data_IF_538433595877
#
_entry.id   IF_538433595877
#
_cell.length_a   1.000
_cell.length_b   1.000
_cell.length_c   1.000
_cell.angle_alpha   90.00
_cell.angle_beta   90.00
_cell.angle_gamma   90.00
#
_symmetry.space_group_name_H-M   'P 1'
#
loop_
_entity.id
_entity.type
_entity.pdbx_description
1 polymer ?
#
# COMPACT_ATOMS: atom_id res chain seq x y z
N UNK A 1 23.51 -11.06 -1.41
CA UNK A 1 24.26 -10.52 -1.15
C UNK A 1 24.96 -9.94 0.22
N UNK A 2 25.84 -9.27 0.44
CA UNK A 2 25.98 -9.38 2.05
C UNK A 2 25.32 -8.32 2.48
N UNK A 3 24.07 -7.56 2.37
CA UNK A 3 22.77 -7.26 2.93
C UNK A 3 21.45 -7.59 3.37
N UNK A 4 21.62 -8.76 2.19
CA UNK A 4 20.51 -10.05 2.65
C UNK A 4 21.08 -10.72 3.17
N UNK A 5 22.29 -11.54 3.52
CA UNK A 5 22.42 -11.97 4.02
C UNK A 5 22.91 -11.43 5.91
N UNK A 6 23.23 -10.44 5.60
CA UNK A 6 22.74 -9.73 7.07
C UNK A 6 21.65 -9.69 7.74
N UNK A 7 20.48 -9.14 6.93
CA UNK A 7 19.26 -8.90 7.22
C UNK A 7 18.40 -10.21 7.71
N UNK A 8 18.87 -11.72 6.67
CA UNK A 8 18.26 -12.92 6.95
C UNK A 8 19.30 -13.53 8.41
N UNK A 9 20.03 -12.99 8.53
CA UNK A 9 20.70 -13.20 10.24
C UNK A 9 20.60 -12.73 11.27
N UNK A 10 19.75 -11.82 10.96
CA UNK A 10 18.87 -11.17 12.11
C UNK A 10 17.41 -11.03 12.50
N UNK A 11 17.52 -11.65 11.24
CA UNK A 11 16.15 -12.16 11.18
C UNK A 11 15.42 -13.35 12.37
N UNK A 12 14.12 -13.41 13.09
CA UNK A 12 13.39 -14.16 14.16
C UNK A 12 12.38 -14.47 13.72
N UNK A 13 12.21 -16.00 13.48
CA UNK A 13 10.59 -16.58 13.45
C UNK A 13 10.02 -16.30 14.79
N UNK A 14 8.90 -16.21 15.11
CA UNK A 14 8.02 -16.28 16.20
C UNK A 14 6.78 -16.66 15.67
N UNK A 15 5.96 -18.08 16.22
CA UNK A 15 5.15 -18.54 16.03
C UNK A 15 4.11 -17.68 16.62
N UNK A 16 3.26 -17.00 16.41
CA UNK A 16 2.11 -16.22 16.80
C UNK A 16 0.90 -16.12 15.81
N UNK A 17 -0.55 -16.42 16.82
CA UNK A 17 -2.12 -16.08 15.84
C UNK A 17 -1.99 -14.52 16.34
N UNK A 18 -1.47 -13.84 14.80
CA UNK A 18 -1.72 -12.29 14.30
C UNK A 18 -3.35 -11.73 14.89
N UNK A 19 -4.20 -13.02 14.95
CA UNK A 19 -5.58 -12.27 15.65
C UNK A 19 -5.98 -12.64 16.92
N UNK A 20 -5.22 -12.91 17.77
CA UNK A 20 -4.77 -12.86 19.27
C UNK A 20 -4.31 -11.85 19.99
N UNK A 21 -4.76 -10.89 20.86
CA UNK A 21 -4.09 -9.66 21.59
C UNK A 21 -2.92 -10.42 22.55
N UNK A 22 -3.33 -11.99 22.81
CA UNK A 22 -1.69 -12.34 24.06
C UNK A 22 -0.32 -12.33 23.19
N UNK A 23 -1.03 -12.66 21.67
CA UNK A 23 0.64 -12.97 20.82
C UNK A 23 0.84 -11.92 20.66
N UNK A 24 -0.09 -10.99 19.94
CA UNK A 24 0.13 -9.71 19.50
C UNK A 24 1.23 -8.96 20.25
N UNK A 25 0.85 -8.77 21.70
CA UNK A 25 1.50 -8.58 22.97
C UNK A 25 3.61 -9.53 23.00
N UNK A 26 3.04 -10.24 23.19
CA UNK A 26 4.57 -11.34 23.11
C UNK A 26 5.38 -11.05 21.59
N UNK A 27 4.62 -10.60 20.69
CA UNK A 27 5.37 -9.98 19.29
C UNK A 27 6.14 -8.61 19.58
N UNK A 28 5.16 -7.85 20.25
CA UNK A 28 5.70 -6.34 20.56
C UNK A 28 6.73 -6.89 21.61
N UNK A 29 6.62 -7.35 22.43
CA UNK A 29 7.82 -7.69 23.75
C UNK A 29 9.14 -8.63 23.12
N UNK A 30 8.94 -8.89 22.15
CA UNK A 30 10.18 -9.31 21.62
C UNK A 30 11.27 -8.67 20.23
N UNK A 31 10.15 -7.08 20.45
CA UNK A 31 10.73 -5.85 19.36
C UNK A 31 11.93 -5.08 20.20
N UNK A 32 12.31 -4.56 19.52
CA UNK A 32 13.41 -3.71 20.17
C UNK A 32 13.34 -2.58 19.14
N UNK A 33 13.51 -1.34 20.01
CA UNK A 33 13.18 -0.31 19.14
C UNK A 33 11.97 0.31 18.63
N UNK A 34 11.78 0.65 17.49
CA UNK A 34 10.78 1.83 16.72
C UNK A 34 10.05 0.07 15.82
N UNK A 35 8.97 0.17 16.56
CA UNK A 35 8.19 -1.05 15.63
C UNK A 35 7.54 -0.05 14.42
N UNK A 36 7.55 -1.61 13.31
CA UNK A 36 6.80 -1.69 12.22
C UNK A 36 5.83 -2.77 11.77
N UNK A 37 4.89 -2.68 11.72
CA UNK A 37 4.24 -3.94 11.41
C UNK A 37 3.43 -3.63 9.95
N UNK A 38 4.36 -4.67 9.43
CA UNK A 38 3.38 -4.90 7.65
C UNK A 38 3.02 -6.52 7.63
N UNK A 39 1.85 -6.01 7.26
CA UNK A 39 0.50 -6.63 7.07
C UNK A 39 0.97 -7.56 5.71
N UNK A 40 1.29 -8.90 5.55
CA UNK A 40 1.69 -9.62 4.63
C UNK A 40 0.74 -10.56 4.73
N UNK A 41 -0.85 -10.66 4.58
CA UNK A 41 -1.44 -11.63 5.11
C UNK A 41 -2.83 -11.20 4.22
N UNK A 42 -3.86 -12.82 3.86
CA UNK A 42 -4.97 -12.17 3.73
C UNK A 42 -5.86 -11.38 3.83
N UNK A 43 -6.52 -10.75 3.27
CA UNK A 43 -7.52 -8.76 3.41
C UNK A 43 -8.20 -9.48 4.96
N UNK A 44 -8.65 -10.76 4.83
CA UNK A 44 -10.03 -10.90 5.81
C UNK A 44 -8.71 -11.25 7.49
N UNK A 45 -7.84 -11.69 7.11
CA UNK A 45 -6.65 -11.67 8.45
C UNK A 45 -6.39 -10.36 8.80
N UNK A 46 -5.83 -9.80 7.89
CA UNK A 46 -5.39 -8.52 7.61
C UNK A 46 -6.63 -7.33 8.76
N UNK A 47 -7.40 -7.89 8.63
CA UNK A 47 -8.58 -6.82 9.69
C UNK A 47 -9.16 -7.18 10.48
N UNK A 48 -9.37 -8.52 10.61
CA UNK A 48 -8.62 -9.35 12.22
C UNK A 48 -7.88 -9.01 13.16
N UNK A 49 -6.54 -9.15 12.51
CA UNK A 49 -5.45 -8.67 13.18
C UNK A 49 -5.24 -7.22 13.39
N UNK A 50 -6.09 -6.35 12.94
CA UNK A 50 -6.47 -5.08 13.31
C UNK A 50 -7.24 -4.89 14.29
N UNK A 51 -8.34 -5.66 14.20
CA UNK A 51 -9.18 -5.29 15.50
C UNK A 51 -8.42 -5.63 16.96
N UNK A 52 -7.58 -7.10 16.95
CA UNK A 52 -6.98 -7.45 17.78
C UNK A 52 -6.14 -6.73 18.25
N UNK A 53 -5.33 -5.76 17.63
CA UNK A 53 -4.62 -4.63 18.24
C UNK A 53 -5.64 -3.47 18.95
N UNK A 54 -6.78 -3.42 18.63
CA UNK A 54 -7.47 -2.53 19.73
C UNK A 54 -7.66 -2.93 21.13
N UNK A 55 -7.33 -3.77 21.25
CA UNK A 55 -7.17 -4.87 22.91
C UNK A 55 -5.60 -4.81 23.49
N UNK A 56 -4.37 -4.20 22.79
CA UNK A 56 -3.31 -4.39 23.62
C UNK A 56 -2.71 -3.16 23.47
N UNK A 57 -2.20 -3.37 24.26
CA UNK A 57 -1.09 -1.37 24.21
C UNK A 57 0.44 -1.75 23.12
N UNK A 58 -0.14 -0.44 22.26
CA UNK A 58 0.52 -0.61 21.18
C UNK A 58 1.76 0.17 21.92
N UNK A 59 3.02 -0.15 20.81
CA UNK A 59 4.03 0.43 21.04
C UNK A 59 4.30 1.86 20.84
N UNK A 60 5.36 3.13 21.51
CA UNK A 60 5.17 3.87 21.02
C UNK A 60 5.76 4.04 19.77
N UNK A 61 5.13 4.78 18.80
CA UNK A 61 5.78 5.51 17.37
C UNK A 61 5.31 4.12 16.59
N UNK A 62 4.46 3.25 16.88
CA UNK A 62 4.07 2.19 15.88
C UNK A 62 3.70 2.70 14.48
N UNK A 63 4.04 1.74 13.55
CA UNK A 63 4.03 2.23 12.41
C UNK A 63 3.35 0.80 11.46
N UNK A 64 1.99 1.00 10.95
CA UNK A 64 1.55 0.10 10.10
C UNK A 64 1.54 -0.29 8.51
N UNK A 65 1.63 -0.69 8.27
CA UNK A 65 2.01 -1.01 6.41
C UNK A 65 1.04 -1.94 5.72
N UNK A 66 0.69 -1.13 5.24
CA UNK A 66 -0.86 -2.29 4.17
C UNK A 66 -0.29 -2.25 3.16
N UNK A 67 -0.27 -3.87 2.63
CA UNK A 67 -0.64 -4.29 1.12
C UNK A 67 -2.16 -4.08 0.39
N UNK A 68 -2.18 -3.65 -0.65
CA UNK A 68 -3.38 -3.86 -1.63
C UNK A 68 -4.16 -5.59 -1.39
N UNK A 69 -5.34 -5.73 -1.33
CA UNK A 69 -6.73 -4.40 -1.16
C UNK A 69 -6.93 -4.19 0.20
N UNK A 70 -7.12 -2.58 -0.04
CA UNK A 70 -7.39 -2.39 1.15
C UNK A 70 -9.18 -2.56 1.59
N UNK A 71 -9.72 -3.14 0.80
CA UNK A 71 -11.29 -3.68 1.10
C UNK A 71 -11.58 -4.20 -0.46
N UNK A 72 -12.85 -4.88 0.19
CA UNK A 72 -13.28 -5.38 -1.33
C UNK A 72 -14.36 -4.40 -2.19
N UNK A 73 -14.83 -3.23 -1.60
CA UNK A 73 -15.77 -2.27 -1.56
C UNK A 73 -15.32 -1.12 -1.21
N UNK A 74 -16.19 0.36 -1.56
CA UNK A 74 -15.81 1.43 -0.87
C UNK A 74 -15.81 1.67 1.04
N UNK A 75 -17.25 0.81 0.93
CA UNK A 75 -17.77 0.53 2.64
C UNK A 75 -16.68 -0.44 3.24
N UNK A 76 -16.18 -1.19 3.00
CA UNK A 76 -15.03 -2.09 3.66
C UNK A 76 -13.98 -1.02 3.28
N UNK A 77 -13.80 -0.23 2.85
CA UNK A 77 -12.32 0.10 2.74
C UNK A 77 -12.16 1.48 3.57
N UNK A 78 -13.45 2.35 3.61
CA UNK A 78 -13.54 3.37 4.58
C UNK A 78 -13.43 2.39 6.28
N UNK A 79 -14.41 1.46 6.52
CA UNK A 79 -14.31 0.97 7.25
C UNK A 79 -13.02 0.74 7.93
N UNK A 80 -12.27 0.06 7.41
CA UNK A 80 -10.72 -0.74 7.40
C UNK A 80 -10.13 0.65 7.90
N UNK A 81 -10.23 2.00 7.19
CA UNK A 81 -9.27 2.81 7.11
C UNK A 81 -9.62 4.04 8.58
N UNK A 82 -10.93 3.86 8.94
CA UNK A 82 -11.35 4.18 9.94
C UNK A 82 -10.52 3.71 11.28
N UNK A 83 -10.88 1.98 11.02
CA UNK A 83 -9.99 1.06 12.29
C UNK A 83 -8.41 1.64 12.33
N UNK A 84 -7.97 1.80 11.34
CA UNK A 84 -6.49 2.11 10.86
C UNK A 84 -6.28 3.39 11.76
N UNK A 85 -6.68 4.78 11.16
CA UNK A 85 -6.99 5.89 12.46
C UNK A 85 -7.19 6.14 13.85
N UNK A 86 -7.99 5.02 14.17
CA UNK A 86 -8.19 4.55 15.70
C UNK A 86 -7.19 3.86 16.43
N UNK A 87 -6.30 3.18 15.65
CA UNK A 87 -5.18 2.72 16.09
C UNK A 87 -3.89 3.69 16.24
N UNK A 88 -3.37 4.29 15.07
CA UNK A 88 -2.35 5.19 15.24
C UNK A 88 -2.57 6.59 14.22
N UNK A 89 -2.10 7.81 14.08
CA UNK A 89 -1.70 8.44 13.20
C UNK A 89 -2.09 8.42 11.93
N UNK A 90 -2.94 8.96 11.20
CA UNK A 90 -2.82 9.22 9.88
C UNK A 90 -1.12 8.83 9.17
N UNK A 91 -0.09 9.69 9.88
CA UNK A 91 1.13 9.79 9.13
C UNK A 91 1.95 8.74 9.51
N UNK A 92 1.38 7.62 10.63
CA UNK A 92 2.14 6.20 10.81
C UNK A 92 1.19 5.14 10.03
N UNK A 93 0.47 5.48 9.04
CA UNK A 93 -0.21 4.33 8.07
C UNK A 93 0.49 4.53 6.80
N UNK A 94 0.46 3.21 6.16
CA UNK A 94 1.57 3.56 4.69
C UNK A 94 1.23 2.81 4.10
N UNK A 95 0.42 2.77 3.11
CA UNK A 95 -1.00 1.92 2.19
C UNK A 95 -0.09 1.85 1.03
N UNK A 96 1.03 0.50 1.02
CA UNK A 96 1.79 -0.14 -0.31
C UNK A 96 0.99 -0.03 -1.67
N UNK A 97 1.17 0.73 -2.49
CA UNK A 97 1.01 0.45 -3.82
C UNK A 97 2.33 0.08 -4.91
N UNK A 98 2.73 -1.34 -5.29
CA UNK A 98 3.92 -1.75 -6.20
C UNK A 98 4.29 -0.89 -6.97
N UNK A 99 2.74 -0.26 -7.88
CA UNK A 99 2.48 0.11 -9.21
C UNK A 99 3.11 1.54 -9.26
N UNK A 100 2.63 2.19 -8.20
CA UNK A 100 3.00 3.35 -7.69
C UNK A 100 4.38 3.94 -7.59
N UNK A 101 5.02 2.74 -6.76
CA UNK A 101 6.14 2.85 -6.67
C UNK A 101 7.25 2.60 -7.95
N UNK A 102 6.91 2.14 -9.19
CA UNK A 102 7.65 2.28 -10.01
C UNK A 102 8.09 3.33 -10.63
N UNK A 103 9.24 3.21 -11.35
CA UNK A 103 10.28 4.57 -11.18
C UNK A 103 9.41 5.17 -12.57
N UNK A 104 8.99 5.10 -13.41
CA UNK A 104 8.21 5.70 -14.71
C UNK A 104 6.86 6.52 -13.81
N UNK A 105 6.33 5.80 -12.94
CA UNK A 105 5.20 6.36 -12.38
C UNK A 105 5.62 7.27 -11.48
N UNK A 106 6.79 7.29 -10.35
CA UNK A 106 6.99 7.94 -9.77
C UNK A 106 7.79 9.41 -10.60
N UNK A 107 8.00 8.82 -11.65
CA UNK A 107 8.66 10.58 -12.49
C UNK A 107 7.71 11.45 -12.75
N UNK A 108 6.41 10.47 -13.28
CA UNK A 108 5.42 11.85 -13.23
C UNK A 108 5.20 12.36 -11.89
N UNK A 109 5.02 12.15 -10.88
CA UNK A 109 5.14 12.75 -9.63
C UNK A 109 6.11 14.30 -9.83
N UNK A 110 7.58 13.82 -9.75
CA UNK A 110 8.26 14.30 -10.46
C UNK A 110 8.05 15.55 -11.88
N UNK A 111 7.69 15.50 -12.04
CA UNK A 111 7.29 16.01 -13.82
C UNK A 111 6.41 17.36 -13.16
N UNK A 112 5.25 16.80 -12.84
CA UNK A 112 4.27 17.24 -12.81
C UNK A 112 4.14 18.10 -11.22
N UNK A 113 4.60 18.18 -10.20
CA UNK A 113 4.64 18.71 -9.13
C UNK A 113 5.97 19.05 -8.54
N UNK A 114 7.37 19.03 -8.91
CA UNK A 114 8.33 19.71 -9.07
C UNK A 114 9.06 20.21 -9.62
N UNK A 115 8.36 20.03 -10.76
CA UNK A 115 9.34 20.83 -12.22
C UNK A 115 8.60 21.74 -12.92
N UNK A 116 8.57 23.13 -11.83
CA UNK A 116 8.52 24.45 -12.44
C UNK A 116 8.36 24.99 -14.12
N UNK A 117 9.37 24.68 -14.91
CA UNK A 117 9.04 24.19 -16.10
C UNK A 117 7.33 23.59 -16.89
N UNK A 118 7.41 22.37 -16.71
CA UNK A 118 6.46 21.65 -16.98
C UNK A 118 4.84 21.77 -16.67
N UNK A 119 4.83 22.24 -15.07
CA UNK A 119 4.13 22.46 -14.40
C UNK A 119 2.69 23.13 -15.26
N UNK A 120 3.33 24.28 -15.21
CA UNK A 120 2.34 25.65 -16.44
C UNK A 120 1.95 25.12 -17.32
N UNK A 121 2.49 23.80 -18.38
CA UNK A 121 1.90 23.03 -19.78
C UNK A 121 1.52 22.01 -19.72
N UNK A 122 1.76 21.31 -18.33
CA UNK A 122 0.68 20.05 -18.32
C UNK A 122 -0.49 20.17 -17.52
N UNK A 123 -1.38 20.80 -18.49
CA UNK A 123 -3.26 21.68 -18.52
C UNK A 123 -3.43 21.10 -19.59
N UNK A 124 -5.05 21.45 -19.16
CA UNK A 124 -6.05 20.87 -20.62
C UNK A 124 -6.08 22.01 -21.52
N UNK A 125 -5.65 23.06 -21.43
CA UNK A 125 -5.05 24.25 -22.69
C UNK A 125 -4.04 23.82 -23.58
N UNK A 126 -2.91 23.25 -23.02
CA UNK A 126 -1.85 22.47 -23.83
C UNK A 126 -1.88 21.24 -23.91
N UNK A 127 -2.47 20.32 -22.91
CA UNK A 127 -2.41 18.88 -23.14
C UNK A 127 -4.05 18.49 -23.70
N UNK A 128 -3.79 17.94 -25.13
CA UNK A 128 -4.73 17.69 -25.96
C UNK A 128 -5.53 16.05 -25.12
N UNK A 129 -4.63 14.93 -25.38
CA UNK A 129 -4.85 13.69 -25.07
C UNK A 129 -3.90 13.08 -23.79
N UNK A 130 -3.92 12.25 -23.13
CA UNK A 130 -2.77 11.41 -22.41
C UNK A 130 -3.89 9.83 -22.89
N UNK A 131 -2.78 9.38 -23.55
CA UNK A 131 -3.04 7.78 -23.64
C UNK A 131 -1.69 6.87 -22.34
N UNK A 132 -2.86 6.20 -22.14
CA UNK A 132 -1.64 5.27 -21.00
C UNK A 132 -1.83 3.45 -21.70
N UNK A 133 -0.41 3.10 -21.91
CA UNK A 133 -0.32 2.18 -22.38
C UNK A 133 0.80 0.96 -21.89
N UNK A 134 0.20 0.06 -21.20
CA UNK A 134 1.43 -0.87 -20.48
C UNK A 134 0.53 -2.14 -20.94
N UNK A 135 1.92 -2.62 -21.72
CA UNK A 135 2.40 -3.97 -21.93
C UNK A 135 2.90 -5.03 -20.99
N UNK A 136 1.98 -6.24 -20.75
CA UNK A 136 2.50 -7.41 -19.47
C UNK A 136 3.18 -8.47 -20.42
N UNK A 137 4.07 -8.86 -20.06
CA UNK A 137 4.89 -9.63 -20.87
C UNK A 137 4.87 -10.89 -19.93
N UNK A 138 3.85 -11.14 -18.86
CA UNK A 138 3.56 -12.11 -17.64
C UNK A 138 2.30 -13.37 -17.55
N UNK A 139 2.30 -14.17 -17.89
CA UNK A 139 1.05 -14.79 -18.20
C UNK A 139 0.02 -15.00 -16.73
N UNK A 140 -1.02 -15.42 -16.93
CA UNK A 140 -1.43 -16.10 -15.59
C UNK A 140 -0.43 -16.12 -14.37
N UNK A 141 0.55 -17.23 -14.52
CA UNK A 141 1.48 -17.88 -13.47
C UNK A 141 0.67 -17.99 -12.10
N UNK A 142 -0.81 -19.13 -12.70
CA UNK A 142 -1.03 -19.92 -11.51
C UNK A 142 -2.28 -19.00 -10.84
N UNK A 143 -2.73 -17.49 -10.89
CA UNK A 143 -3.20 -16.98 -11.02
C UNK A 143 -5.07 -16.75 -11.88
N UNK A 144 -5.28 -18.10 -12.19
CA UNK A 144 -6.22 -17.85 -13.55
C UNK A 144 -7.35 -17.89 -12.53
N UNK A 145 -7.57 -18.84 -11.29
CA UNK A 145 -9.06 -18.88 -10.86
C UNK A 145 -9.15 -16.82 -10.21
N UNK A 146 -8.32 -16.17 -9.92
CA UNK A 146 -7.95 -15.05 -9.51
C UNK A 146 -8.89 -13.71 -10.79
N UNK A 147 -7.94 -14.20 -12.30
CA UNK A 147 -8.33 -13.34 -12.92
C UNK A 147 -9.56 -13.93 -13.87
N UNK A 148 -10.10 -14.57 -13.46
CA UNK A 148 -11.50 -15.09 -14.03
C UNK A 148 -12.75 -14.70 -13.36
N UNK A 149 -12.42 -14.27 -12.00
CA UNK A 149 -13.40 -13.77 -11.19
C UNK A 149 -12.66 -12.43 -11.43
N UNK A 150 -11.26 -11.65 -10.97
CA UNK A 150 -11.54 -10.21 -10.88
C UNK A 150 -11.52 -9.37 -12.73
N UNK A 151 -10.85 -10.22 -13.55
CA UNK A 151 -10.95 -9.99 -15.20
C UNK A 151 -9.94 -8.34 -14.80
N UNK A 152 -9.26 -8.07 -16.32
CA UNK A 152 -8.16 -6.99 -16.68
C UNK A 152 -8.85 -5.67 -16.19
N UNK A 153 -10.16 -5.41 -16.26
CA UNK A 153 -10.85 -4.31 -15.39
C UNK A 153 -10.08 -3.88 -14.07
N UNK A 154 -10.48 -4.97 -13.17
CA UNK A 154 -10.02 -4.90 -12.13
C UNK A 154 -8.80 -4.99 -11.77
N UNK A 155 -8.25 -6.10 -12.05
CA UNK A 155 -7.03 -6.63 -12.11
C UNK A 155 -5.80 -5.60 -12.59
N UNK A 156 -5.96 -4.98 -13.54
CA UNK A 156 -4.92 -3.77 -14.23
C UNK A 156 -5.92 -2.22 -14.17
N UNK A 157 -7.33 -2.09 -14.73
CA UNK A 157 -7.22 -0.64 -15.07
C UNK A 157 -7.79 0.32 -14.00
N UNK A 158 -8.71 -0.66 -13.20
CA UNK A 158 -9.04 0.03 -11.34
C UNK A 158 -7.89 0.39 -11.08
N UNK A 159 -7.05 -1.18 -10.84
CA UNK A 159 -6.05 -1.39 -9.22
C UNK A 159 -4.78 -0.31 -9.68
N UNK A 160 -4.55 -0.26 -11.08
CA UNK A 160 -3.43 0.23 -11.89
C UNK A 160 -3.41 1.85 -12.55
N UNK A 161 -4.28 1.35 -13.76
CA UNK A 161 -4.05 2.32 -14.67
C UNK A 161 -4.79 4.17 -14.62
N UNK A 162 -6.25 3.55 -13.74
CA UNK A 162 -6.59 4.83 -13.19
C UNK A 162 -6.02 5.31 -11.95
N UNK A 163 -4.72 4.76 -11.03
CA UNK A 163 -3.92 5.83 -10.46
C UNK A 163 -2.84 6.72 -11.06
N UNK A 164 -2.72 5.84 -12.53
CA UNK A 164 -1.60 6.69 -13.03
C UNK A 164 -2.44 8.07 -13.79
N UNK A 165 -3.69 7.84 -14.72
CA UNK A 165 -4.47 8.79 -15.27
C UNK A 165 -4.51 10.19 -13.57
N UNK A 166 -5.32 9.67 -12.66
CA UNK A 166 -5.57 10.09 -11.35
C UNK A 166 -3.85 11.53 -10.85
N UNK A 167 -2.98 10.57 -11.02
CA UNK A 167 -1.60 11.57 -11.05
C UNK A 167 -1.29 12.68 -12.55
N UNK A 168 -1.99 11.61 -13.46
CA UNK A 168 -1.89 12.99 -14.48
C UNK A 168 -2.83 14.21 -14.52
N UNK A 169 -4.36 14.01 -13.58
CA UNK A 169 -5.19 14.72 -13.77
C UNK A 169 -5.52 15.36 -12.91
N UNK A 170 -5.21 14.90 -11.78
CA UNK A 170 -5.30 15.86 -10.39
C UNK A 170 -4.30 16.99 -10.20
N UNK A 171 -4.74 18.16 -10.02
CA UNK A 171 -4.31 19.32 -9.29
C UNK A 171 -3.70 19.22 -8.18
N UNK A 172 -2.15 20.01 -8.58
CA UNK A 172 -0.89 19.90 -7.93
C UNK A 172 -1.77 19.94 -6.40
N UNK A 173 -1.02 19.18 -5.31
CA UNK A 173 -1.48 19.46 -4.55
C UNK A 173 -0.58 20.21 -3.44
N UNK A 174 -1.26 21.13 -2.27
CA UNK A 174 -0.76 22.14 -1.72
C UNK A 174 0.58 21.90 -0.66
N UNK A 175 0.42 20.63 -0.55
CA UNK A 175 1.70 19.57 0.11
C UNK A 175 2.03 18.90 -0.50
N UNK A 176 3.19 18.39 -0.64
CA UNK A 176 3.72 16.56 -0.93
C UNK A 176 4.36 16.25 0.09
#
# INVERSE_FOLDING_TARGET
GELVDSVAASAVYVKADVTDGTDLKKLFDACEGQVTIYFALPPPVTVKACHALEDVELPEGLRLVMEKPFGTDAESAASLNALLTDLVPEDRIHRVDHFLGLSTVINIVGLRFANRLLEPVLNSEHVESVEIVWDEDLGLEGRAGYYDWAGAMVDMIQSHLLQVVALMAMEAPSQM
#
